data_IF_961806667830
#
_entry.id   IF_961806667830
#
_cell.length_a   1.000
_cell.length_b   1.000
_cell.length_c   1.000
_cell.angle_alpha   90.00
_cell.angle_beta   90.00
_cell.angle_gamma   90.00
#
_symmetry.space_group_name_H-M   'P 1'
#
loop_
_entity.id
_entity.type
_entity.pdbx_description
1 polymer ?
#
# COMPACT_ATOMS: atom_id res chain seq x y z
N UNK A 1 11.29 15.21 -9.14
CA UNK A 1 10.51 15.34 -8.15
C UNK A 1 9.52 14.52 -7.08
N UNK A 2 9.73 14.50 -6.08
CA UNK A 2 9.42 13.44 -4.72
C UNK A 2 8.37 13.97 -4.85
N UNK A 3 7.46 14.20 -5.22
CA UNK A 3 5.90 13.92 -5.03
C UNK A 3 5.14 12.30 -4.67
N UNK A 4 5.28 12.38 -3.09
CA UNK A 4 4.78 11.76 -2.12
C UNK A 4 3.43 11.40 -2.55
N UNK A 5 3.07 10.12 -3.14
CA UNK A 5 1.12 9.91 -3.59
C UNK A 5 0.09 10.62 -1.97
N UNK A 6 -0.47 11.48 -2.00
CA UNK A 6 -1.52 11.68 -1.32
C UNK A 6 -1.28 11.02 -0.74
N UNK A 7 -1.75 11.13 0.56
CA UNK A 7 -2.60 10.08 2.14
C UNK A 7 -3.73 10.01 1.31
N UNK A 8 -4.54 8.62 0.96
CA UNK A 8 -5.19 8.48 0.84
C UNK A 8 -6.44 8.72 1.83
N UNK A 9 -7.26 9.61 1.44
CA UNK A 9 -8.77 9.15 2.58
C UNK A 9 -9.76 8.16 2.35
N UNK A 10 -10.27 7.75 3.46
CA UNK A 10 -11.28 6.94 2.85
C UNK A 10 -12.78 7.43 1.98
N UNK A 11 -12.76 8.67 2.07
CA UNK A 11 -14.17 9.19 1.18
C UNK A 11 -13.61 9.22 -0.38
N UNK A 12 -12.02 9.85 -0.38
CA UNK A 12 -11.12 9.27 -1.70
C UNK A 12 -11.01 7.82 -2.51
N UNK A 13 -11.16 6.95 -1.47
CA UNK A 13 -10.98 5.51 -2.05
C UNK A 13 -12.43 5.22 -2.40
N UNK A 14 -13.78 5.65 -1.51
CA UNK A 14 -15.05 5.71 -1.90
C UNK A 14 -15.44 5.65 -3.04
N UNK A 15 -14.99 7.14 -3.51
CA UNK A 15 -15.62 8.21 -4.16
C UNK A 15 -14.85 7.80 -5.88
N UNK A 16 -13.69 6.72 -6.16
CA UNK A 16 -13.04 6.61 -6.93
C UNK A 16 -11.51 7.19 -7.24
N UNK A 17 -11.89 8.71 -6.82
CA UNK A 17 -10.82 9.70 -6.46
C UNK A 17 -9.06 8.74 -6.26
N UNK A 18 -9.08 7.63 -5.53
CA UNK A 18 -7.81 6.90 -5.48
C UNK A 18 -8.65 5.67 -6.05
N UNK A 19 -7.41 5.23 -7.14
CA UNK A 19 -7.67 3.84 -7.64
C UNK A 19 -6.24 3.31 -7.52
N UNK A 20 -6.23 2.10 -7.59
CA UNK A 20 -5.10 0.90 -7.73
C UNK A 20 -4.27 1.61 -8.96
N UNK A 21 -2.82 1.51 -8.68
CA UNK A 21 -1.82 1.39 -9.60
C UNK A 21 -1.12 2.44 -9.03
N UNK A 22 0.01 2.81 -9.62
CA UNK A 22 1.95 2.68 -9.06
C UNK A 22 1.83 3.27 -7.66
N UNK A 23 0.79 4.08 -7.36
CA UNK A 23 1.33 4.87 -6.25
C UNK A 23 0.28 4.44 -5.08
N UNK A 24 -0.51 3.26 -5.78
CA UNK A 24 -1.48 3.16 -4.26
C UNK A 24 -2.22 1.34 -4.33
N UNK A 25 -1.87 0.87 -3.62
CA UNK A 25 -2.08 -1.32 -3.74
C UNK A 25 -3.62 -1.29 -2.96
N UNK A 26 -4.00 -2.08 -3.71
CA UNK A 26 -5.26 -2.31 -2.88
C UNK A 26 -5.17 -3.69 -1.91
N UNK A 27 -5.82 -4.24 -0.95
CA UNK A 27 -5.87 -5.14 -0.15
C UNK A 27 -7.30 -5.86 0.23
N UNK A 28 -7.38 -6.61 0.16
CA UNK A 28 -8.75 -7.12 0.76
C UNK A 28 -8.73 -7.50 2.05
N UNK A 29 -7.54 -7.98 2.13
CA UNK A 29 -7.16 -9.09 3.18
C UNK A 29 -5.98 -9.02 3.77
N UNK A 30 -5.38 -8.65 4.89
CA UNK A 30 -4.25 -8.77 5.11
C UNK A 30 -4.40 -9.70 6.59
N UNK A 31 -3.39 -11.02 5.65
CA UNK A 31 -3.28 -12.21 7.38
C UNK A 31 -1.90 -11.97 7.66
N UNK A 32 -1.49 -11.89 8.60
CA UNK A 32 -0.20 -11.75 8.79
C UNK A 32 -0.23 -12.91 10.00
N UNK A 33 -0.55 -13.84 10.39
CA UNK A 33 -0.76 -14.92 10.94
C UNK A 33 -0.21 -16.08 10.11
N UNK A 34 -0.75 -16.09 8.70
CA UNK A 34 0.39 -17.25 7.72
C UNK A 34 0.90 -16.74 7.41
N UNK A 35 2.09 -18.05 7.24
CA UNK A 35 3.19 -17.48 6.13
C UNK A 35 2.94 -17.04 4.65
N UNK A 36 2.27 -17.76 4.10
CA UNK A 36 2.34 -17.46 2.58
C UNK A 36 1.25 -15.25 2.51
N UNK A 37 0.11 -15.12 3.95
CA UNK A 37 -0.06 -13.92 3.70
C UNK A 37 1.13 -12.66 4.11
N UNK A 38 2.29 -13.09 5.44
CA UNK A 38 3.34 -12.50 5.23
C UNK A 38 4.13 -12.22 4.42
N UNK A 39 4.81 -13.53 3.62
CA UNK A 39 5.34 -13.30 2.32
C UNK A 39 4.64 -12.54 1.19
N UNK A 40 3.86 -12.57 0.95
CA UNK A 40 3.17 -11.66 -0.18
C UNK A 40 3.29 -10.26 0.64
N UNK A 41 3.16 -9.70 1.87
CA UNK A 41 3.17 -8.73 2.05
C UNK A 41 4.81 -7.66 1.86
N UNK A 42 5.17 -8.53 2.25
CA UNK A 42 7.01 -8.62 1.95
C UNK A 42 7.05 -8.22 0.50
N UNK A 43 6.76 -9.10 -0.37
CA UNK A 43 7.13 -9.01 -1.62
C UNK A 43 6.32 -7.68 -2.23
N UNK A 44 5.10 -7.37 -1.89
CA UNK A 44 4.33 -5.90 -2.17
C UNK A 44 5.14 -4.40 -1.53
N UNK A 45 5.51 -5.09 -0.34
CA UNK A 45 6.72 -3.68 0.19
C UNK A 45 8.11 -3.60 -0.70
N UNK A 46 8.21 -4.41 -1.01
CA UNK A 46 10.11 -4.79 -2.06
C UNK A 46 9.53 -3.82 -3.11
N UNK A 47 7.90 -4.65 -3.94
CA UNK A 47 7.86 -3.65 -5.06
C UNK A 47 7.37 -2.31 -5.25
N UNK A 48 6.70 -1.70 -3.54
CA UNK A 48 6.82 -0.31 -3.28
C UNK A 48 8.58 0.15 -3.70
N UNK A 49 9.16 -0.74 -2.64
CA UNK A 49 10.44 0.10 -2.80
C UNK A 49 11.22 0.08 -3.41
N UNK A 50 11.17 -0.55 -5.02
CA UNK A 50 12.11 -0.50 -6.06
C UNK A 50 10.96 0.36 -7.18
N UNK A 51 9.65 0.59 -6.85
CA UNK A 51 9.25 1.62 -8.18
C UNK A 51 9.06 3.00 -7.32
N UNK A 52 8.78 3.16 -6.01
CA UNK A 52 9.05 5.10 -5.70
C UNK A 52 8.23 4.86 -4.43
N UNK A 53 7.88 6.14 -3.43
CA UNK A 53 6.92 6.21 -2.56
C UNK A 53 5.39 5.22 -2.71
N UNK A 54 4.70 5.15 -2.10
CA UNK A 54 3.24 4.72 -2.41
C UNK A 54 2.36 4.69 -1.29
N UNK A 55 1.53 3.97 -1.36
CA UNK A 55 0.57 3.83 0.03
C UNK A 55 -0.20 2.08 -0.07
N UNK A 56 -0.20 0.93 0.87
CA UNK A 56 -0.70 0.14 0.56
C UNK A 56 -2.15 -0.13 1.81
N UNK A 57 -2.99 0.16 0.93
CA UNK A 57 -4.44 -0.34 1.54
C UNK A 57 -5.10 -1.29 2.30
N UNK A 58 -5.40 -1.13 3.30
CA UNK A 58 -5.69 -3.06 3.80
C UNK A 58 -7.20 -2.66 3.91
N UNK A 59 -7.57 -3.54 3.74
CA UNK A 59 -9.40 -3.74 3.92
C UNK A 59 -10.16 -3.06 3.45
N UNK A 60 -9.71 -3.07 1.89
CA UNK A 60 -10.73 -1.91 0.51
C UNK A 60 -10.59 -3.23 -0.58
N UNK A 61 -11.78 -3.70 -0.85
CA UNK A 61 -12.18 -4.27 -1.68
C UNK A 61 -12.51 -3.10 -2.73
N UNK A 62 -11.67 -3.20 -4.56
CA UNK A 62 -12.21 -2.62 -5.04
C UNK A 62 -13.17 -4.02 -6.59
N UNK A 63 -14.29 -3.10 -6.77
CA UNK A 63 -15.09 -3.87 -7.66
C UNK A 63 -15.77 -2.80 -9.00
N UNK A 64 -15.21 -3.15 -10.13
CA UNK A 64 -15.81 -2.42 -11.27
C UNK A 64 -16.16 -0.81 -10.98
N UNK A 65 -14.95 -0.47 -10.37
CA UNK A 65 -15.25 1.36 -9.95
C UNK A 65 -15.98 1.80 -8.95
N UNK A 66 -16.40 0.88 -7.86
CA UNK A 66 -17.05 1.37 -6.74
C UNK A 66 -16.05 0.20 -5.95
N UNK A 67 -15.40 1.16 -5.24
CA UNK A 67 -14.68 0.66 -3.26
C UNK A 67 -15.23 0.06 -2.54
N UNK A 68 -15.27 -0.54 -1.72
CA UNK A 68 -16.10 -0.59 -0.33
C UNK A 68 -14.94 -1.06 0.56
N UNK A 69 -14.49 -0.17 1.65
CA UNK A 69 -13.76 -0.17 2.90
C UNK A 69 -14.75 -1.11 3.66
N UNK A 70 -13.89 -2.02 4.81
CA UNK A 70 -14.31 -2.62 5.77
C UNK A 70 -14.26 -1.70 6.89
N UNK A 71 -15.09 -2.11 7.67
CA UNK A 71 -14.36 -1.33 9.22
C UNK A 71 -13.39 -1.38 9.82
N UNK A 72 -12.31 -2.32 9.87
CA UNK A 72 -11.52 -2.37 10.39
C UNK A 72 -10.45 -1.88 9.07
N UNK A 73 -10.23 -0.93 8.37
CA UNK A 73 -9.23 -0.68 6.80
C UNK A 73 -8.57 -0.03 7.58
N UNK A 74 -6.84 -0.01 6.78
CA UNK A 74 -5.84 0.34 7.58
C UNK A 74 -4.81 0.98 6.15
N UNK A 75 -4.32 2.09 6.26
CA UNK A 75 -3.41 2.61 5.40
C UNK A 75 -1.95 2.78 6.05
N UNK A 76 -1.06 2.03 5.28
CA UNK A 76 0.54 2.37 5.05
C UNK A 76 0.96 2.82 4.30
N UNK A 77 1.48 3.79 4.54
CA UNK A 77 2.49 4.51 4.32
C UNK A 77 3.34 4.05 4.05
N UNK A 78 3.91 3.74 2.45
CA UNK A 78 5.47 3.44 2.24
C UNK A 78 6.53 4.68 1.65
N UNK A 79 7.17 5.38 2.82
CA UNK A 79 7.69 6.40 2.66
C UNK A 79 9.13 6.31 2.16
N UNK A 80 9.38 6.93 0.88
CA UNK A 80 10.84 6.66 0.04
C UNK A 80 11.74 7.51 0.67
N UNK A 81 12.73 6.60 1.52
CA UNK A 81 13.97 7.21 1.92
C UNK A 81 15.13 6.91 1.50
N UNK A 82 15.24 7.50 0.67
CA UNK A 82 17.26 7.20 -0.16
C UNK A 82 17.96 6.94 1.28
N UNK A 83 17.70 6.92 2.34
CA UNK A 83 18.20 6.84 3.80
C UNK A 83 18.12 5.20 4.36
N UNK A 84 16.98 5.10 4.15
CA UNK A 84 16.67 3.41 4.85
C UNK A 84 17.41 2.60 3.78
N UNK A 85 17.65 2.22 2.74
CA UNK A 85 18.67 1.51 2.01
C UNK A 85 19.60 1.13 1.90
N UNK A 86 20.50 2.20 3.12
CA UNK A 86 21.67 2.21 3.32
C UNK A 86 21.73 0.93 4.86
N UNK A 87 20.64 0.95 5.55
CA UNK A 87 20.79 0.18 6.98
C UNK A 87 20.47 -1.21 6.07
N UNK A 88 19.89 -1.74 5.12
CA UNK A 88 19.91 -3.40 4.46
C UNK A 88 20.87 -3.78 3.92
N UNK A 89 21.99 -2.91 3.39
CA UNK A 89 23.15 -3.52 2.78
C UNK A 89 24.17 -3.62 3.69
N UNK A 90 24.17 -3.82 4.68
CA UNK A 90 25.68 -3.82 6.34
C UNK A 90 24.83 -4.72 7.32
N UNK A 91 24.94 -5.86 6.95
CA UNK A 91 24.98 -7.05 8.15
C UNK A 91 25.60 -8.44 7.21
#
# INVERSE_FOLDING_TARGET
MNEQPLVPTIDGILSGLVVEGQGYEFKALLNLDDQRGKSNFIDDVVAFLNAGPGHLIVGVHEKRGSSRASSQWRVIAMPYNAASLQSFRTT
#
